data_IF_191797957760
#
_entry.id   IF_191797957760
#
_cell.length_a   1.000
_cell.length_b   1.000
_cell.length_c   1.000
_cell.angle_alpha   90.00
_cell.angle_beta   90.00
_cell.angle_gamma   90.00
#
_symmetry.space_group_name_H-M   'P 1'
#
loop_
_entity.id
_entity.type
_entity.pdbx_description
1 polymer ?
#
# COMPACT_ATOMS: atom_id res chain seq x y z
N UNK A 1 3.71 -9.04 5.58
CA UNK A 1 5.10 -9.78 6.58
C UNK A 1 5.03 -11.06 7.31
N UNK A 2 4.69 -10.41 8.19
CA UNK A 2 4.62 -11.12 9.46
C UNK A 2 3.52 -12.72 9.38
N UNK A 3 2.33 -12.77 9.09
CA UNK A 3 1.47 -13.61 8.50
C UNK A 3 2.37 -14.67 6.97
N UNK A 4 3.27 -13.68 6.64
CA UNK A 4 4.19 -14.68 5.45
C UNK A 4 5.08 -15.53 6.18
N UNK A 5 6.03 -14.71 6.64
CA UNK A 5 6.82 -15.55 7.80
C UNK A 5 6.56 -16.07 8.67
N UNK A 6 5.28 -16.70 9.21
CA UNK A 6 4.98 -17.54 10.32
C UNK A 6 4.37 -18.65 8.94
N UNK A 7 3.96 -18.62 8.06
CA UNK A 7 3.62 -19.42 7.16
C UNK A 7 4.68 -20.27 6.95
N UNK A 8 5.83 -19.99 6.32
CA UNK A 8 6.89 -21.12 6.40
C UNK A 8 7.78 -21.40 7.42
N UNK A 9 7.45 -20.97 8.10
CA UNK A 9 8.19 -21.80 9.77
C UNK A 9 8.95 -21.20 10.45
N UNK A 10 8.99 -19.50 9.73
CA UNK A 10 10.02 -18.19 10.70
C UNK A 10 9.33 -18.16 11.72
N UNK A 11 9.96 -18.17 13.28
CA UNK A 11 9.35 -17.68 14.91
C UNK A 11 9.57 -16.23 14.01
N UNK A 12 8.57 -15.87 14.90
CA UNK A 12 8.19 -14.20 15.10
C UNK A 12 7.75 -13.81 16.76
N UNK A 13 8.74 -12.75 16.87
CA UNK A 13 8.42 -12.05 18.24
C UNK A 13 7.87 -10.51 17.27
N UNK A 14 6.98 -9.63 18.04
CA UNK A 14 6.39 -8.65 17.80
C UNK A 14 7.40 -7.82 18.77
N UNK A 15 7.60 -6.55 18.81
CA UNK A 15 8.18 -5.68 19.64
C UNK A 15 7.23 -4.39 18.78
N UNK A 16 6.02 -3.98 19.64
CA UNK A 16 5.04 -3.10 19.30
C UNK A 16 4.81 -2.21 20.43
N UNK A 17 5.28 -0.97 19.74
CA UNK A 17 4.23 0.42 20.80
C UNK A 17 3.11 1.14 19.94
N UNK A 18 2.23 0.92 20.49
CA UNK A 18 1.35 1.52 19.47
C UNK A 18 1.28 3.45 19.87
N UNK A 19 1.82 3.93 18.79
CA UNK A 19 1.32 5.71 18.99
C UNK A 19 0.33 6.02 18.35
N UNK A 20 -0.59 5.26 18.12
CA UNK A 20 -1.79 5.84 17.46
C UNK A 20 -3.40 5.15 17.97
N UNK A 21 -3.65 5.34 19.33
CA UNK A 21 -4.68 4.87 19.77
C UNK A 21 -6.15 4.74 19.33
N UNK A 22 -6.30 4.16 18.51
CA UNK A 22 -7.84 4.92 17.72
C UNK A 22 -8.22 5.89 17.02
N UNK A 23 -7.25 6.59 16.53
CA UNK A 23 -7.20 8.27 15.29
C UNK A 23 -7.80 7.29 14.11
N UNK A 24 -9.22 7.29 14.15
CA UNK A 24 -9.31 6.73 12.59
C UNK A 24 -9.10 8.41 11.57
N UNK A 25 -8.34 9.29 12.46
CA UNK A 25 -7.27 10.27 11.31
C UNK A 25 -5.67 10.47 11.61
N UNK A 26 -5.19 9.17 12.09
CA UNK A 26 -4.34 9.47 12.64
C UNK A 26 -2.75 9.64 12.25
N UNK A 27 -2.53 10.88 11.27
CA UNK A 27 -1.74 11.18 10.91
C UNK A 27 -1.84 13.33 10.84
N UNK A 28 -2.36 13.68 12.32
CA UNK A 28 -1.93 15.36 12.85
C UNK A 28 -0.68 15.24 13.34
N UNK A 29 0.80 15.70 12.42
CA UNK A 29 1.47 16.54 12.73
C UNK A 29 1.65 17.15 13.77
N UNK A 30 1.88 17.39 15.49
CA UNK A 30 1.33 17.92 16.41
C UNK A 30 2.44 17.79 17.64
N UNK A 31 2.89 19.15 18.31
CA UNK A 31 4.03 18.53 19.36
C UNK A 31 3.15 17.55 19.86
N UNK A 32 2.09 17.00 20.35
CA UNK A 32 1.87 16.35 21.46
C UNK A 32 1.94 14.61 20.58
N UNK A 33 2.31 14.56 19.32
CA UNK A 33 2.35 13.32 18.52
C UNK A 33 3.77 13.15 18.46
N UNK A 34 4.97 14.10 18.45
CA UNK A 34 5.84 13.95 18.67
C UNK A 34 6.85 13.56 19.92
N UNK A 35 5.78 14.25 21.02
CA UNK A 35 5.74 14.14 22.87
C UNK A 35 5.94 12.38 22.89
N UNK A 36 4.46 11.38 22.10
CA UNK A 36 4.22 10.29 22.19
C UNK A 36 5.16 9.41 21.65
N UNK A 37 5.68 10.09 20.42
CA UNK A 37 6.60 8.97 19.75
C UNK A 37 8.12 8.81 20.18
N UNK A 38 8.36 9.69 20.41
CA UNK A 38 9.82 9.93 21.72
C UNK A 38 9.22 9.14 22.58
N UNK A 39 8.14 8.89 23.43
CA UNK A 39 7.57 8.24 24.69
C UNK A 39 7.92 6.26 23.98
N UNK A 40 7.44 6.39 22.91
CA UNK A 40 7.42 4.91 22.47
C UNK A 40 8.92 4.81 21.91
N UNK A 41 9.49 5.30 21.52
CA UNK A 41 10.74 5.02 20.71
C UNK A 41 11.60 5.17 22.28
N UNK A 42 11.52 5.61 23.47
CA UNK A 42 12.01 5.37 24.90
C UNK A 42 12.14 3.68 25.20
N UNK A 43 10.62 3.62 25.33
CA UNK A 43 9.97 2.47 25.68
C UNK A 43 10.56 1.29 24.66
N UNK A 44 10.63 1.13 23.51
CA UNK A 44 11.02 0.68 22.82
C UNK A 44 12.67 0.46 22.94
N UNK A 45 13.55 1.22 23.35
CA UNK A 45 14.75 1.37 23.77
C UNK A 45 14.80 0.38 25.19
N UNK A 46 13.78 0.06 25.60
CA UNK A 46 13.94 -0.24 27.14
C UNK A 46 13.54 -2.09 27.06
N UNK A 47 12.96 -2.16 26.27
CA UNK A 47 12.22 -3.37 26.07
C UNK A 47 13.77 -4.53 25.53
N UNK A 48 13.88 -6.01 26.08
CA UNK A 48 14.85 -6.83 25.83
C UNK A 48 14.19 -7.98 25.07
N UNK A 49 14.61 -7.70 24.15
CA UNK A 49 13.99 -9.16 23.12
C UNK A 49 15.08 -10.65 23.71
N UNK A 50 14.28 -11.38 23.39
CA UNK A 50 14.24 -13.01 23.52
C UNK A 50 16.04 -13.68 22.29
N UNK A 51 16.08 -14.13 22.32
CA UNK A 51 17.66 -14.49 21.47
C UNK A 51 16.61 -14.46 19.57
N UNK A 52 17.62 -14.48 18.94
CA UNK A 52 17.06 -14.29 17.58
C UNK A 52 17.76 -14.17 16.93
N UNK A 53 18.07 -14.65 15.26
CA UNK A 53 18.61 -14.33 14.43
C UNK A 53 18.75 -13.02 13.39
N UNK A 54 17.45 -12.33 13.57
CA UNK A 54 17.69 -10.97 12.64
C UNK A 54 16.71 -9.92 12.91
N UNK A 55 16.85 -8.31 13.05
CA UNK A 55 15.70 -7.56 13.66
C UNK A 55 14.49 -7.11 11.90
N UNK A 56 13.76 -7.22 11.97
CA UNK A 56 12.98 -7.09 10.68
C UNK A 56 12.09 -5.25 11.53
N UNK A 57 12.67 -4.36 11.08
CA UNK A 57 11.47 -3.33 11.33
C UNK A 57 10.73 -2.48 10.16
N UNK A 58 9.96 -2.77 10.36
CA UNK A 58 8.32 -2.75 9.68
C UNK A 58 8.25 -0.58 9.22
N UNK A 59 7.20 -0.42 8.31
CA UNK A 59 6.65 0.88 8.41
C UNK A 59 5.84 1.47 9.81
N UNK A 60 6.26 2.52 9.63
CA UNK A 60 7.26 3.27 8.71
C UNK A 60 9.15 3.26 9.60
N UNK A 61 9.16 3.03 10.04
CA UNK A 61 10.60 2.19 11.16
C UNK A 61 11.37 3.57 11.05
N UNK A 62 11.17 4.41 10.48
CA UNK A 62 12.61 5.55 10.35
C UNK A 62 13.09 5.84 11.20
N UNK A 63 12.31 6.08 12.34
CA UNK A 63 12.27 6.70 13.94
C UNK A 63 13.23 5.14 15.38
N UNK A 64 12.57 4.48 14.52
CA UNK A 64 12.70 2.84 15.13
C UNK A 64 14.01 2.03 15.19
N UNK A 65 14.70 2.71 14.03
CA UNK A 65 16.41 2.01 13.83
C UNK A 65 17.37 2.29 15.05
N UNK A 66 17.44 3.22 15.91
CA UNK A 66 18.23 3.31 16.70
C UNK A 66 17.57 2.14 18.45
N UNK A 67 16.67 2.02 18.39
CA UNK A 67 15.81 1.16 19.02
C UNK A 67 16.43 -0.68 18.48
N UNK A 68 15.75 -0.66 17.27
CA UNK A 68 16.54 -1.87 16.77
C UNK A 68 17.89 -2.21 16.91
N UNK A 69 18.84 -1.39 16.58
CA UNK A 69 20.25 -1.25 16.40
C UNK A 69 20.55 -2.11 17.57
N UNK A 70 19.81 -1.49 18.68
CA UNK A 70 20.31 -1.96 20.56
C UNK A 70 19.73 -3.12 20.74
N UNK A 71 18.70 -3.64 19.90
CA UNK A 71 18.08 -4.78 20.44
C UNK A 71 19.09 -5.92 19.64
N UNK A 72 19.33 -5.78 18.22
CA UNK A 72 20.15 -6.79 17.37
C UNK A 72 21.22 -6.88 18.09
N UNK A 73 21.84 -6.18 18.81
CA UNK A 73 23.11 -6.72 19.36
C UNK A 73 24.06 -7.01 18.34
N UNK A 74 24.09 -6.17 16.85
CA UNK A 74 25.56 -6.97 16.07
C UNK A 74 24.84 -7.86 14.97
N UNK A 75 23.11 -8.02 15.02
CA UNK A 75 23.07 -9.18 14.50
C UNK A 75 22.35 -8.04 13.32
N UNK A 76 21.93 -8.65 11.73
CA UNK A 76 21.20 -8.04 10.79
C UNK A 76 20.17 -7.66 10.93
N UNK A 77 19.96 -5.94 10.55
CA UNK A 77 19.34 -5.76 10.54
C UNK A 77 18.35 -5.65 9.22
N UNK A 78 17.09 -5.98 9.03
CA UNK A 78 16.41 -5.51 7.56
C UNK A 78 15.18 -4.32 8.07
N UNK A 79 15.23 -3.79 6.96
CA UNK A 79 14.72 -2.70 7.05
C UNK A 79 13.36 -2.33 6.10
N UNK A 80 11.89 -2.51 5.93
CA UNK A 80 10.93 -2.44 5.00
C UNK A 80 10.37 -1.16 5.47
N UNK A 81 10.66 -0.31 5.05
CA UNK A 81 9.79 0.96 5.10
C UNK A 81 8.56 1.60 4.34
N UNK A 82 8.49 0.83 3.37
CA UNK A 82 7.27 1.13 2.18
C UNK A 82 7.25 2.37 1.81
N UNK A 83 7.99 3.16 2.44
CA UNK A 83 7.98 5.20 1.90
C UNK A 83 8.85 5.28 2.44
N UNK A 84 9.51 6.78 1.64
CA UNK A 84 10.20 7.36 2.13
C UNK A 84 9.61 8.79 3.32
N UNK A 85 9.60 9.59 3.84
CA UNK A 85 9.21 10.50 4.42
C UNK A 85 8.86 12.00 3.67
N UNK A 86 10.18 12.28 3.17
CA UNK A 86 10.10 12.96 1.87
C UNK A 86 9.34 13.20 0.89
N UNK A 87 9.52 11.91 0.30
CA UNK A 87 9.07 11.85 -0.74
C UNK A 87 7.20 11.74 -0.59
N UNK A 88 6.54 11.16 0.85
CA UNK A 88 5.28 11.11 1.24
C UNK A 88 4.75 12.52 1.36
N UNK A 89 5.49 13.27 2.21
CA UNK A 89 5.05 14.44 2.81
C UNK A 89 5.55 15.83 1.99
N UNK A 90 6.43 15.70 1.29
CA UNK A 90 6.41 16.29 0.44
C UNK A 90 5.67 16.67 -0.79
N UNK A 91 6.34 15.30 -1.66
CA UNK A 91 5.70 15.13 -3.34
C UNK A 91 4.72 15.21 -3.50
N UNK A 92 4.09 14.02 -2.25
CA UNK A 92 2.53 13.17 -2.47
C UNK A 92 1.36 14.48 -2.12
N UNK A 93 2.30 14.51 -0.58
CA UNK A 93 0.82 14.95 0.23
C UNK A 93 1.12 16.75 0.29
N UNK A 94 2.39 17.48 -0.40
CA UNK A 94 2.62 18.53 -0.58
C UNK A 94 2.50 19.11 0.95
N UNK A 95 3.08 18.67 2.20
CA UNK A 95 2.91 19.39 3.47
C UNK A 95 3.80 20.49 3.71
N UNK A 96 5.40 20.35 3.21
CA UNK A 96 6.04 21.07 2.66
C UNK A 96 6.52 21.68 1.37
N UNK A 97 7.19 22.81 1.06
CA UNK A 97 7.50 23.25 0.17
C UNK A 97 8.63 22.39 -0.42
N UNK A 98 9.27 22.21 -1.98
CA UNK A 98 10.34 21.42 -2.36
C UNK A 98 11.39 22.41 -1.60
N UNK A 99 12.74 22.11 -1.44
CA UNK A 99 13.50 22.47 -1.53
C UNK A 99 13.82 23.16 0.22
N UNK A 100 12.19 23.19 0.76
CA UNK A 100 12.27 23.69 1.63
C UNK A 100 13.46 23.38 3.10
N UNK A 101 13.32 23.51 4.49
CA UNK A 101 14.54 23.25 5.39
C UNK A 101 14.13 21.95 5.99
N UNK A 102 12.71 22.05 6.17
CA UNK A 102 11.93 20.33 6.37
C UNK A 102 12.07 19.41 5.07
N UNK A 103 11.93 19.87 3.82
CA UNK A 103 12.37 18.60 2.99
C UNK A 103 13.39 18.18 2.79
N UNK A 104 14.44 19.59 3.04
CA UNK A 104 15.36 18.85 3.32
C UNK A 104 15.73 17.99 4.67
N UNK A 105 15.14 18.17 5.87
CA UNK A 105 15.27 17.36 6.90
C UNK A 105 14.67 15.99 7.14
N UNK A 106 14.04 15.67 5.87
CA UNK A 106 13.22 14.90 6.04
C UNK A 106 14.20 13.76 5.12
N UNK A 107 14.56 14.34 3.92
CA UNK A 107 15.28 14.02 3.28
C UNK A 107 16.47 12.81 3.78
N UNK A 108 17.34 13.75 4.58
CA UNK A 108 18.61 13.82 5.87
C UNK A 108 17.94 12.18 6.82
N UNK A 109 16.90 12.66 7.41
CA UNK A 109 16.00 11.22 8.37
C UNK A 109 16.07 9.99 7.20
N UNK A 110 15.60 9.91 6.29
CA UNK A 110 15.43 9.18 5.05
C UNK A 110 16.59 8.26 5.07
N UNK A 111 17.08 8.84 4.87
CA UNK A 111 18.69 8.23 4.27
C UNK A 111 20.01 8.01 5.38
N UNK A 112 19.60 8.57 6.42
CA UNK A 112 19.68 7.96 7.71
C UNK A 112 19.47 6.97 8.02
N UNK A 113 18.40 6.14 7.77
CA UNK A 113 17.58 5.24 8.13
C UNK A 113 17.82 4.35 7.14
N UNK A 114 17.80 4.50 6.02
CA UNK A 114 18.21 3.36 5.50
C UNK A 114 19.25 2.94 5.06
N UNK A 115 20.50 3.91 5.54
CA UNK A 115 22.01 3.38 5.86
C UNK A 115 22.10 2.72 7.31
N UNK A 116 21.39 2.75 8.38
CA UNK A 116 20.85 2.31 9.39
C UNK A 116 21.12 0.58 9.53
N UNK A 117 20.32 0.28 8.14
CA UNK A 117 20.12 -0.87 8.43
C UNK A 117 20.85 -1.51 7.43
N UNK A 118 20.78 -3.03 7.80
CA UNK A 118 21.88 -4.14 6.82
C UNK A 118 21.58 -4.13 5.17
N UNK A 119 20.48 -4.28 5.39
CA UNK A 119 19.56 -4.65 4.17
C UNK A 119 17.98 -3.96 4.21
N UNK A 120 17.35 -2.91 3.10
CA UNK A 120 16.41 -2.41 2.68
C UNK A 120 15.70 -3.05 1.86
N UNK A 121 14.41 -3.29 2.26
CA UNK A 121 13.43 -3.51 0.79
C UNK A 121 12.44 -2.96 0.59
N UNK A 122 12.33 -2.64 -0.65
CA UNK A 122 11.00 -2.18 -1.31
C UNK A 122 10.07 -3.06 -1.48
N UNK A 123 9.00 -2.49 -1.64
CA UNK A 123 7.79 -3.24 -1.78
C UNK A 123 7.86 -3.35 -3.91
N UNK A 124 8.31 -2.93 -4.55
CA UNK A 124 8.55 -2.68 -6.02
C UNK A 124 9.79 -2.70 -6.89
N UNK A 125 10.50 -2.99 -7.78
CA UNK A 125 11.61 -2.42 -8.30
C UNK A 125 11.67 -1.06 -8.94
N UNK A 126 10.38 -0.43 -8.82
CA UNK A 126 10.10 1.02 -9.60
C UNK A 126 10.90 1.47 -7.93
N UNK A 127 9.99 1.12 -6.73
CA UNK A 127 10.82 1.77 -5.60
C UNK A 127 11.89 1.76 -4.95
N UNK A 128 12.34 0.40 -5.32
CA UNK A 128 13.83 -0.05 -5.05
C UNK A 128 14.67 0.74 -5.71
N UNK A 129 14.97 0.92 -6.79
CA UNK A 129 15.81 2.12 -7.52
C UNK A 129 15.35 3.76 -7.01
N UNK A 130 14.23 3.95 -6.81
CA UNK A 130 14.03 5.46 -5.88
C UNK A 130 15.10 5.20 -4.37
N UNK A 131 15.12 4.04 -3.78
CA UNK A 131 15.31 3.96 -2.33
C UNK A 131 17.35 4.13 -2.64
N UNK A 132 17.52 3.44 -3.44
CA UNK A 132 19.22 3.25 -3.72
C UNK A 132 19.12 4.78 -4.61
N UNK A 133 19.09 5.41 -5.06
CA UNK A 133 19.12 6.88 -5.28
C UNK A 133 19.00 7.87 -4.18
N UNK A 134 18.36 7.35 -3.77
CA UNK A 134 18.31 8.33 -2.87
C UNK A 134 19.19 8.22 -1.51
N UNK A 135 19.67 7.02 -1.28
CA UNK A 135 19.96 6.62 0.22
C UNK A 135 21.33 6.17 -0.71
N UNK A 136 22.31 5.72 -2.24
CA UNK A 136 23.85 5.47 -2.82
C UNK A 136 23.41 3.97 -1.98
N UNK A 137 22.62 2.97 -2.19
CA UNK A 137 22.34 1.83 -1.96
C UNK A 137 22.92 0.82 -3.39
N UNK A 138 23.76 -0.24 -3.13
CA UNK A 138 23.82 -0.71 -4.17
C UNK A 138 23.01 -1.95 -5.01
N UNK A 139 22.31 -2.17 -3.79
CA UNK A 139 21.41 -3.64 -3.49
C UNK A 139 19.95 -3.20 -2.77
N UNK A 140 18.80 -3.45 -3.16
CA UNK A 140 17.74 -2.91 -2.73
C UNK A 140 16.81 -4.43 -3.00
N UNK A 141 16.93 -5.44 -2.19
CA UNK A 141 15.75 -6.50 -2.61
C UNK A 141 14.24 -6.07 -2.42
N UNK A 142 13.35 -6.62 -3.54
CA UNK A 142 12.06 -6.69 -3.43
C UNK A 142 11.22 -7.58 -2.66
N UNK A 143 10.37 -7.26 -2.49
CA UNK A 143 9.41 -8.17 -1.60
C UNK A 143 7.94 -7.22 -1.68
N UNK A 144 7.00 -7.89 -2.58
CA UNK A 144 5.78 -7.07 -2.59
C UNK A 144 4.97 -7.10 -1.10
N UNK A 145 3.57 -6.26 -1.07
CA UNK A 145 3.00 -6.59 0.40
C UNK A 145 2.15 -7.47 0.86
N UNK A 146 1.36 -7.89 -0.65
CA UNK A 146 0.21 -8.78 -0.48
C UNK A 146 -0.56 -8.30 0.28
N UNK A 147 -1.78 -9.68 0.54
CA UNK A 147 -2.62 -9.52 1.21
C UNK A 147 -2.73 -10.44 2.18
N UNK A 148 -3.54 -10.21 3.21
CA UNK A 148 -3.89 -10.96 4.37
C UNK A 148 -5.04 -12.23 4.00
N UNK A 149 -4.32 -13.42 3.72
CA UNK A 149 -4.84 -14.39 3.27
C UNK A 149 -6.18 -14.82 4.01
N UNK A 150 -6.21 -14.70 5.59
CA UNK A 150 -6.88 -15.37 6.43
C UNK A 150 -8.54 -14.31 5.89
N UNK A 151 -8.27 -13.31 5.21
CA UNK A 151 -9.15 -11.84 5.63
C UNK A 151 -10.14 -12.29 3.80
N UNK A 152 -8.48 -12.00 3.09
CA UNK A 152 -8.86 -12.03 1.68
C UNK A 152 -9.04 -12.97 1.08
N UNK A 153 -9.64 -14.07 1.07
CA UNK A 153 -9.87 -15.00 0.02
C UNK A 153 -10.97 -14.80 -1.11
N UNK A 154 -10.31 -16.19 -1.86
CA UNK A 154 -11.23 -16.14 -3.05
C UNK A 154 -12.94 -16.03 -2.82
N UNK A 155 -13.72 -15.69 -3.81
CA UNK A 155 -15.16 -15.70 -3.64
C UNK A 155 -15.86 -14.58 -4.45
N UNK A 156 -15.77 -13.47 -5.07
CA UNK A 156 -15.49 -12.72 -5.69
C UNK A 156 -16.91 -13.78 -6.75
N UNK A 157 -18.11 -13.02 -7.08
CA UNK A 157 -18.85 -13.44 -7.82
C UNK A 157 -19.24 -11.82 -8.88
N UNK A 158 -19.84 -12.46 -10.23
CA UNK A 158 -20.29 -11.06 -11.32
C UNK A 158 -21.76 -10.57 -10.17
N UNK A 159 -21.93 -9.58 -9.72
CA UNK A 159 -22.64 -8.98 -8.93
C UNK A 159 -24.06 -8.79 -9.88
N UNK A 160 -25.53 -8.78 -9.25
CA UNK A 160 -26.31 -8.24 -10.22
C UNK A 160 -26.50 -6.74 -10.20
N UNK A 161 -26.24 -6.04 -9.47
CA UNK A 161 -26.11 -4.74 -9.23
C UNK A 161 -24.50 -4.35 -9.34
N UNK A 162 -23.93 -3.92 -10.74
CA UNK A 162 -22.46 -3.56 -11.10
C UNK A 162 -22.46 -2.26 -10.14
N UNK A 163 -21.40 -1.94 -9.22
CA UNK A 163 -20.52 -1.32 -8.66
C UNK A 163 -19.04 -0.98 -8.80
N UNK A 164 -18.63 -0.03 -9.14
CA UNK A 164 -17.40 0.37 -8.77
C UNK A 164 -16.82 0.86 -7.48
N UNK A 165 -15.96 -0.52 -7.27
CA UNK A 165 -15.76 0.34 -5.57
C UNK A 165 -14.18 1.06 -5.55
N UNK A 166 -13.95 1.96 -4.67
CA UNK A 166 -12.28 2.44 -4.26
C UNK A 166 -12.77 2.07 -2.68
N UNK A 167 -11.46 1.63 -2.10
CA UNK A 167 -11.40 2.41 -1.00
C UNK A 167 -10.12 2.63 -0.58
N UNK A 168 -9.73 3.62 0.31
CA UNK A 168 -8.61 3.91 0.55
C UNK A 168 -8.66 5.13 1.41
N UNK A 169 -7.80 6.08 2.18
CA UNK A 169 -7.32 6.98 2.02
C UNK A 169 -8.13 8.15 1.01
N UNK A 170 -8.56 9.19 1.11
CA UNK A 170 -8.71 10.19 0.25
C UNK A 170 -7.58 11.25 0.26
N UNK A 171 -6.03 10.83 -0.86
CA UNK A 171 -4.93 10.98 -0.61
C UNK A 171 -4.76 11.72 -2.39
N UNK A 172 -3.64 12.55 -2.37
CA UNK A 172 -3.44 12.79 -4.30
C UNK A 172 -2.95 11.77 -4.36
N UNK A 173 -1.97 11.49 -4.50
CA UNK A 173 -1.67 9.67 -4.68
C UNK A 173 -2.95 8.84 -5.33
N UNK A 174 -3.57 8.45 -4.52
CA UNK A 174 -5.16 8.18 -4.67
C UNK A 174 -5.74 8.14 -6.68
N UNK A 175 -5.67 9.37 -6.59
CA UNK A 175 -6.55 10.09 -7.85
C UNK A 175 -8.09 10.26 -7.88
N UNK A 176 -8.89 10.81 -6.45
CA UNK A 176 -10.11 11.00 -6.32
C UNK A 176 -10.85 11.58 -6.90
N UNK A 177 -10.30 12.63 -7.24
CA UNK A 177 -10.43 13.30 -8.39
C UNK A 177 -10.58 12.72 -9.81
N UNK A 178 -9.81 11.88 -10.10
CA UNK A 178 -9.97 11.05 -11.56
C UNK A 178 -11.43 9.91 -11.45
N UNK A 179 -11.29 9.51 -10.34
CA UNK A 179 -12.30 8.11 -9.91
C UNK A 179 -13.75 9.37 -10.23
N UNK A 180 -14.13 10.47 -9.85
CA UNK A 180 -14.97 11.27 -9.56
C UNK A 180 -15.19 12.00 -10.87
N UNK A 181 -14.14 12.27 -11.73
CA UNK A 181 -14.46 13.13 -13.05
C UNK A 181 -14.62 11.76 -13.94
N UNK A 182 -14.68 10.56 -13.70
CA UNK A 182 -15.01 9.00 -14.21
C UNK A 182 -15.82 9.02 -13.91
N UNK A 183 -16.88 9.30 -12.54
CA UNK A 183 -18.35 8.65 -12.03
C UNK A 183 -19.31 9.81 -13.37
N UNK A 184 -18.72 11.15 -13.25
CA UNK A 184 -19.06 11.73 -14.45
C UNK A 184 -19.51 11.90 -15.54
N UNK A 185 -18.57 10.89 -15.76
CA UNK A 185 -18.72 10.29 -17.25
C UNK A 185 -19.50 8.90 -17.73
N UNK A 186 -19.48 8.58 -16.39
CA UNK A 186 -20.36 7.19 -16.57
C UNK A 186 -21.85 6.99 -15.25
N UNK A 187 -22.59 8.44 -15.62
CA UNK A 187 -23.75 8.20 -14.74
C UNK A 187 -24.51 7.01 -14.50
N UNK A 188 -24.19 5.96 -15.06
CA UNK A 188 -25.48 4.71 -15.47
C UNK A 188 -24.81 4.41 -14.25
N UNK A 189 -23.56 3.75 -14.18
CA UNK A 189 -22.77 3.36 -13.22
C UNK A 189 -22.75 3.59 -11.77
N UNK A 190 -22.76 2.51 -10.94
CA UNK A 190 -22.86 3.11 -9.24
C UNK A 190 -20.88 3.30 -8.28
N UNK A 191 -20.70 4.58 -8.55
CA UNK A 191 -19.87 4.00 -7.69
C UNK A 191 -19.62 4.11 -6.26
N UNK A 192 -18.80 3.15 -5.09
CA UNK A 192 -18.75 3.86 -3.88
C UNK A 192 -17.58 3.76 -3.71
N UNK A 193 -17.34 4.98 -2.83
CA UNK A 193 -16.03 5.35 -2.22
C UNK A 193 -15.80 5.34 -0.68
N UNK A 194 -15.08 4.38 -0.74
CA UNK A 194 -14.94 4.05 0.98
C UNK A 194 -13.64 4.61 1.77
N UNK A 195 -13.50 5.60 2.52
CA UNK A 195 -12.68 5.83 3.06
C UNK A 195 -12.32 7.71 3.46
N UNK A 196 -11.37 8.51 4.06
CA UNK A 196 -11.50 9.64 4.41
C UNK A 196 -9.77 10.15 4.36
N UNK A 197 -9.51 10.98 4.13
CA UNK A 197 -8.42 12.01 4.18
C UNK A 197 -8.34 13.51 3.73
N UNK A 198 -6.71 13.89 3.20
CA UNK A 198 -7.17 15.12 2.99
C UNK A 198 -7.81 15.79 1.59
N UNK A 199 -8.33 14.73 0.86
CA UNK A 199 -9.35 15.71 -0.22
C UNK A 199 -10.76 15.16 -0.06
N UNK A 200 -11.38 14.89 1.32
CA UNK A 200 -12.46 14.83 1.89
C UNK A 200 -13.39 16.14 1.09
N UNK A 201 -13.00 17.24 0.89
CA UNK A 201 -13.59 18.37 0.40
C UNK A 201 -13.85 17.92 -1.13
N UNK A 202 -13.60 17.07 -1.67
CA UNK A 202 -13.72 16.47 -3.19
C UNK A 202 -15.26 15.76 -3.13
N UNK A 203 -15.68 15.66 -1.62
CA UNK A 203 -16.83 14.71 -1.81
C UNK A 203 -18.23 15.42 -0.82
N UNK A 204 -17.93 16.64 -0.89
CA UNK A 204 -18.66 17.41 0.00
C UNK A 204 -19.96 17.95 -1.14
N UNK A 205 -19.96 17.35 -2.20
CA UNK A 205 -20.90 17.56 -3.71
C UNK A 205 -20.59 16.68 -4.73
N UNK A 206 -20.34 15.43 -3.99
CA UNK A 206 -20.05 14.37 -5.08
C UNK A 206 -20.94 14.08 -6.77
N UNK A 207 -20.45 13.48 -7.64
CA UNK A 207 -21.52 13.26 -8.63
C UNK A 207 -22.88 12.30 -8.33
N UNK A 208 -23.97 12.35 -8.50
CA UNK A 208 -25.26 11.63 -8.46
C UNK A 208 -25.09 10.07 -8.24
N UNK A 209 -24.27 9.49 -8.80
CA UNK A 209 -23.89 7.93 -8.81
C UNK A 209 -22.56 7.79 -7.74
N UNK A 210 -22.17 8.21 -7.16
CA UNK A 210 -21.29 8.44 -6.48
C UNK A 210 -21.97 8.13 -4.70
N UNK A 211 -21.93 6.99 -4.09
CA UNK A 211 -22.00 6.96 -2.58
C UNK A 211 -20.42 7.24 -1.91
N UNK A 212 -20.49 8.24 -0.61
CA UNK A 212 -19.73 8.40 0.49
C UNK A 212 -19.82 7.48 1.32
N UNK A 213 -18.86 6.42 2.00
CA UNK A 213 -19.09 5.57 3.11
C UNK A 213 -17.19 6.21 3.52
N UNK A 214 -16.83 7.29 4.83
CA UNK A 214 -16.34 7.49 5.57
C UNK A 214 -15.70 6.80 6.03
N UNK A 215 -15.90 5.24 6.54
CA UNK A 215 -15.05 4.39 6.97
C UNK A 215 -15.70 3.24 7.48
N UNK A 216 -15.69 2.15 7.05
CA UNK A 216 -15.82 0.69 7.09
C UNK A 216 -14.92 -0.26 8.33
N UNK A 217 -15.54 -1.05 9.11
CA UNK A 217 -14.11 -1.81 9.98
C UNK A 217 -13.13 -2.81 8.70
N UNK A 218 -11.77 -3.16 8.80
CA UNK A 218 -11.08 -3.54 8.14
C UNK A 218 -11.61 -5.06 7.87
N UNK A 219 -12.31 -5.59 8.75
CA UNK A 219 -12.93 -7.06 8.59
C UNK A 219 -14.07 -7.17 7.43
N UNK A 220 -14.96 -5.86 7.23
CA UNK A 220 -16.02 -5.42 6.66
C UNK A 220 -15.32 -5.82 4.94
N UNK A 221 -14.04 -5.15 4.42
CA UNK A 221 -13.35 -4.84 3.59
C UNK A 221 -13.37 -5.96 2.13
N UNK A 222 -13.17 -7.70 2.73
CA UNK A 222 -13.48 -8.38 2.35
C UNK A 222 -14.91 -8.80 1.54
N UNK A 223 -15.94 -8.40 2.26
CA UNK A 223 -17.19 -8.49 2.32
C UNK A 223 -17.56 -7.11 0.55
N UNK A 224 -17.01 -6.25 0.94
CA UNK A 224 -17.14 -5.15 0.21
C UNK A 224 -16.59 -5.05 -1.33
N UNK A 225 -15.40 -6.26 -1.34
CA UNK A 225 -14.67 -6.32 -2.32
C UNK A 225 -15.57 -7.25 -3.45
N UNK A 226 -16.01 -8.59 -3.43
CA UNK A 226 -16.09 -9.68 -3.14
C UNK A 226 -17.62 -9.50 -3.56
N UNK A 227 -18.69 -8.06 -3.48
CA UNK A 227 -19.72 -7.61 -3.52
C UNK A 227 -19.65 -6.77 -4.75
N UNK A 228 -18.52 -6.18 -4.90
CA UNK A 228 -18.64 -4.63 -6.38
C UNK A 228 -17.86 -5.54 -7.21
N UNK A 229 -18.67 -4.89 -8.45
CA UNK A 229 -18.43 -4.87 -10.06
C UNK A 229 -16.90 -4.97 -10.45
N UNK A 230 -16.48 -4.21 -10.16
CA UNK A 230 -14.83 -3.98 -9.83
C UNK A 230 -14.59 -3.12 -8.47
N UNK A 231 -12.90 -3.39 -8.44
CA UNK A 231 -12.11 -2.51 -7.73
C UNK A 231 -11.47 -1.87 -7.85
N UNK A 232 -11.40 -0.69 -7.70
CA UNK A 232 -10.76 0.73 -8.09
C UNK A 232 -9.01 0.64 -7.18
N UNK A 233 -7.94 0.97 -8.11
CA UNK A 233 -6.74 1.03 -8.06
C UNK A 233 -6.45 2.59 -7.48
N UNK A 234 -4.91 2.81 -7.78
CA UNK A 234 -4.68 4.33 -7.78
C UNK A 234 -4.72 4.68 -9.43
N UNK A 235 -4.68 5.91 -9.05
CA UNK A 235 -4.63 6.89 -10.22
C UNK A 235 -4.38 8.43 -10.33
N UNK A 236 -3.28 8.92 -9.34
CA UNK A 236 -3.02 9.61 -9.07
C UNK A 236 -1.89 9.87 -10.20
N UNK A 237 -1.23 11.01 -10.53
CA UNK A 237 -0.17 10.93 -11.52
C UNK A 237 1.07 11.63 -11.04
N UNK A 238 1.43 11.54 -9.25
CA UNK A 238 2.68 12.05 -9.06
C UNK A 238 3.85 10.74 -8.85
N UNK A 239 4.95 11.02 -8.93
CA UNK A 239 6.13 10.12 -8.77
C UNK A 239 5.91 8.88 -8.00
N UNK A 240 4.88 8.87 -6.96
CA UNK A 240 5.14 8.13 -6.36
C UNK A 240 4.10 7.41 -6.37
N UNK A 241 2.87 7.51 -7.19
CA UNK A 241 1.73 6.55 -7.85
C UNK A 241 2.67 5.75 -8.74
N UNK A 242 3.59 6.41 -9.61
CA UNK A 242 3.86 5.26 -10.56
C UNK A 242 4.67 4.11 -9.88
N UNK A 243 5.27 4.43 -8.48
CA UNK A 243 6.10 3.55 -7.94
C UNK A 243 5.50 2.59 -6.97
N UNK A 244 4.36 2.58 -6.17
CA UNK A 244 3.91 1.98 -5.79
C UNK A 244 2.02 1.14 -6.30
N UNK A 245 2.56 -0.50 -5.63
CA UNK A 245 0.68 -0.76 -5.72
C UNK A 245 0.61 -0.87 -4.33
N UNK A 246 -0.78 -0.40 -4.39
CA UNK A 246 -1.71 0.10 -3.46
C UNK A 246 -2.28 -1.47 -2.41
N UNK A 247 -2.51 -1.32 -1.25
CA UNK A 247 -2.67 -2.92 -0.73
C UNK A 247 -3.76 -3.35 -1.44
N UNK A 248 -4.54 -2.14 -1.66
CA UNK A 248 -6.22 -2.56 -2.28
C UNK A 248 -6.36 -3.62 -3.32
N UNK A 249 -5.12 -3.10 -4.10
CA UNK A 249 -4.98 -4.03 -5.59
C UNK A 249 -4.84 -5.56 -5.00
N UNK A 250 -4.06 -5.47 -4.56
CA UNK A 250 -3.87 -7.12 -3.49
C UNK A 250 -4.68 -7.91 -2.81
N UNK A 251 -5.72 -6.74 -2.30
CA UNK A 251 -6.36 -6.87 -1.53
C UNK A 251 -7.40 -7.76 -2.74
N UNK A 252 -8.14 -6.80 -3.59
CA UNK A 252 -9.09 -6.96 -4.72
C UNK A 252 -8.62 -8.36 -5.12
N UNK A 253 -7.34 -8.67 -5.94
CA UNK A 253 -6.67 -9.71 -6.86
C UNK A 253 -6.79 -11.01 -5.48
N UNK A 254 -6.77 -10.73 -4.82
CA UNK A 254 -6.47 -11.56 -3.81
C UNK A 254 -7.77 -12.67 -3.61
N UNK A 255 -9.19 -11.57 -3.56
CA UNK A 255 -10.59 -11.85 -3.81
C UNK A 255 -10.86 -12.32 -4.98
N UNK A 256 -9.84 -12.18 -6.21
CA UNK A 256 -10.70 -13.22 -7.43
C UNK A 256 -11.85 -11.51 -8.14
N UNK A 257 -11.65 -10.33 -7.38
CA UNK A 257 -12.23 -9.51 -7.59
C UNK A 257 -12.11 -8.49 -8.90
N UNK A 258 -12.71 -8.18 -10.29
CA UNK A 258 -11.83 -7.69 -11.26
C UNK A 258 -11.09 -6.29 -10.76
N UNK A 259 -10.21 -6.21 -11.06
CA UNK A 259 -9.33 -4.63 -10.06
C UNK A 259 -8.92 -3.48 -12.13
N UNK A 260 -9.39 -2.59 -12.24
CA UNK A 260 -8.56 -1.38 -12.92
C UNK A 260 -7.82 -0.83 -11.83
N UNK A 261 -6.63 -0.10 -12.60
CA UNK A 261 -6.00 0.72 -11.76
C UNK A 261 -5.03 1.81 -13.17
N UNK A 262 -4.66 2.62 -12.61
CA UNK A 262 -3.51 3.11 -13.29
C UNK A 262 -2.06 2.22 -14.13
N UNK A 263 -1.72 2.72 -15.25
CA UNK A 263 -0.96 1.77 -16.24
C UNK A 263 0.52 2.65 -15.75
N UNK A 264 1.09 2.10 -14.69
CA UNK A 264 2.79 2.36 -14.01
C UNK A 264 3.38 1.46 -14.29
N UNK A 265 4.57 2.00 -13.96
CA UNK A 265 5.82 0.65 -13.87
C UNK A 265 5.91 -0.51 -13.02
N UNK A 266 5.34 0.48 -11.54
CA UNK A 266 5.15 -0.96 -10.54
C UNK A 266 3.99 -1.38 -10.57
N UNK A 267 2.47 -1.16 -11.31
CA UNK A 267 1.31 -2.03 -11.64
C UNK A 267 2.11 -3.31 -12.87
N UNK A 268 2.82 -2.87 -13.80
CA UNK A 268 3.17 -3.52 -14.55
C UNK A 268 4.14 -5.02 -14.13
N UNK A 269 4.62 -4.59 -12.81
CA UNK A 269 5.73 -5.94 -12.38
C UNK A 269 5.14 -7.12 -11.94
N UNK A 270 3.56 -6.54 -11.19
CA UNK A 270 2.42 -7.79 -10.98
C UNK A 270 1.60 -8.33 -11.68
N UNK A 271 1.30 -7.12 -12.56
CA UNK A 271 -0.11 -6.69 -13.28
C UNK A 271 -0.13 -7.28 -15.15
N UNK A 272 -1.00 -7.80 -15.75
CA UNK A 272 -0.87 -8.01 -17.34
C UNK A 272 -2.62 -7.05 -17.82
N UNK A 273 -2.26 -5.96 -18.57
CA UNK A 273 -3.06 -5.33 -18.83
C UNK A 273 -4.30 -6.77 -19.98
N UNK A 274 -5.38 -6.52 -19.64
CA UNK A 274 -6.25 -7.14 -20.37
C UNK A 274 -6.10 -8.76 -20.14
N UNK A 275 -5.66 -8.92 -18.88
CA UNK A 275 -5.36 -10.20 -18.59
C UNK A 275 -5.58 -10.51 -16.91
N UNK A 276 -5.08 -9.62 -16.05
CA UNK A 276 -5.39 -9.84 -14.80
C UNK A 276 -5.58 -8.48 -14.40
N UNK A 277 -5.89 -7.47 -14.78
CA UNK A 277 -6.58 -6.15 -14.43
C UNK A 277 -6.55 -5.29 -15.80
N UNK A 278 -7.85 -4.39 -15.66
CA UNK A 278 -7.83 -3.33 -16.55
C UNK A 278 -6.67 -2.12 -16.20
N UNK A 279 -5.64 -1.62 -17.34
CA UNK A 279 -4.85 -0.77 -16.82
C UNK A 279 -4.86 0.31 -17.91
N UNK A 280 -5.63 1.38 -17.51
CA UNK A 280 -6.02 2.41 -17.89
C UNK A 280 -4.28 3.81 -17.33
N UNK A 281 -4.56 4.99 -18.27
CA UNK A 281 -3.50 5.75 -18.14
C UNK A 281 -3.69 6.66 -17.00
N UNK A 282 -2.86 7.03 -15.90
CA UNK A 282 -2.87 7.69 -14.41
C UNK A 282 -3.84 8.98 -15.48
N UNK A 283 -4.39 9.55 -14.01
CA UNK A 283 -5.55 10.72 -14.72
C UNK A 283 -6.41 10.64 -15.74
N UNK A 284 -6.29 9.62 -16.30
CA UNK A 284 -7.54 9.84 -17.51
C UNK A 284 -8.91 9.12 -16.95
N UNK A 285 -9.52 10.22 -16.94
CA UNK A 285 -11.36 9.63 -16.68
C UNK A 285 -11.98 9.32 -17.73
N UNK A 286 -11.84 9.78 -18.83
CA UNK A 286 -12.52 8.78 -19.87
C UNK A 286 -12.31 7.55 -20.43
N UNK A 287 -10.96 7.02 -20.27
CA UNK A 287 -10.31 6.10 -20.07
C UNK A 287 -10.82 4.84 -18.78
N UNK A 288 -10.57 4.89 -17.73
CA UNK A 288 -10.92 4.75 -16.43
C UNK A 288 -12.39 4.52 -16.72
N UNK A 289 -13.39 5.75 -16.96
CA UNK A 289 -14.67 5.22 -17.06
C UNK A 289 -15.50 4.31 -18.52
N UNK A 290 -14.78 4.42 -19.60
CA UNK A 290 -14.30 3.18 -20.46
C UNK A 290 -14.37 1.93 -20.21
N UNK A 291 -12.76 1.80 -19.42
CA UNK A 291 -12.70 0.29 -18.45
C UNK A 291 -13.84 -0.50 -17.33
N UNK A 292 -14.48 1.07 -16.83
CA UNK A 292 -15.49 -0.17 -16.30
C UNK A 292 -16.68 -0.08 -16.95
N UNK A 293 -16.97 0.36 -18.26
CA UNK A 293 -18.42 0.30 -18.76
C UNK A 293 -18.06 -1.26 -19.87
N UNK A 294 -16.89 -1.34 -19.48
CA UNK A 294 -16.58 -2.94 -20.53
C UNK A 294 -16.76 -3.74 -19.65
N UNK A 295 -16.33 -3.58 -18.67
CA UNK A 295 -16.60 -4.75 -17.15
C UNK A 295 -17.93 -4.75 -16.65
N UNK A 296 -18.73 -3.64 -16.74
CA UNK A 296 -20.10 -3.52 -16.11
C UNK A 296 -21.15 -4.36 -17.39
N UNK A 297 -20.73 -4.28 -18.72
CA UNK A 297 -21.39 -5.08 -19.91
C UNK A 297 -20.84 -6.45 -19.90
N UNK A 298 -20.30 -6.53 -19.64
CA UNK A 298 -19.66 -8.15 -19.51
C UNK A 298 -18.92 -8.72 -18.74
N UNK A 299 -19.91 -9.62 -18.33
CA UNK A 299 -19.62 -10.90 -17.10
C UNK A 299 -18.83 -11.35 -16.96
N UNK A 300 -18.20 -11.95 -18.38
CA UNK A 300 -16.86 -12.73 -18.61
C UNK A 300 -16.05 -12.10 -19.20
N UNK A 301 -16.01 -11.35 -19.50
CA UNK A 301 -14.61 -10.52 -19.17
C UNK A 301 -14.01 -9.99 -17.59
N UNK A 302 -15.29 -9.55 -17.05
CA UNK A 302 -15.16 -9.45 -15.36
C UNK A 302 -15.09 -11.09 -14.96
N UNK A 303 -14.98 -11.85 -15.15
CA UNK A 303 -14.49 -13.02 -14.48
C UNK A 303 -13.10 -13.54 -15.21
N UNK A 304 -13.10 -13.34 -16.52
CA UNK A 304 -11.93 -13.42 -16.82
C UNK A 304 -10.31 -12.67 -16.06
N UNK A 305 -11.22 -11.36 -16.08
CA UNK A 305 -9.96 -10.67 -15.41
C UNK A 305 -9.96 -10.72 -13.62
N UNK A 306 -10.66 -11.32 -13.02
CA UNK A 306 -10.75 -11.52 -11.72
C UNK A 306 -10.05 -13.19 -11.68
N UNK A 307 -10.04 -13.46 -12.22
CA UNK A 307 -9.17 -15.41 -12.46
C UNK A 307 -8.23 -14.87 -12.68
N UNK A 308 -7.63 -13.96 -14.00
CA UNK A 308 -6.41 -13.53 -14.06
C UNK A 308 -5.83 -12.72 -13.11
N UNK A 309 -6.04 -12.42 -12.72
CA UNK A 309 -5.79 -11.16 -11.62
C UNK A 309 -5.52 -12.22 -10.11
N UNK A 310 -6.27 -13.14 -9.70
CA UNK A 310 -5.92 -14.17 -8.95
C UNK A 310 -5.27 -15.09 -9.16
N UNK A 311 -4.38 -15.46 -10.42
CA UNK A 311 -3.51 -16.28 -10.60
C UNK A 311 -2.29 -15.49 -10.47
N UNK A 312 -1.71 -14.27 -10.89
CA UNK A 312 -1.34 -13.25 -10.80
C UNK A 312 -0.98 -13.27 -8.83
N UNK A 313 -1.62 -13.04 -8.14
CA UNK A 313 -1.61 -12.57 -6.58
C UNK A 313 -0.94 -14.61 -6.64
N UNK A 314 -1.89 -15.30 -6.65
CA UNK A 314 -1.50 -17.05 -5.84
C UNK A 314 0.21 -17.18 -6.36
N UNK A 315 0.78 -16.43 -7.96
CA UNK A 315 2.03 -16.85 -8.01
C UNK A 315 3.31 -15.91 -7.42
N UNK A 316 2.73 -15.12 -7.27
CA UNK A 316 3.41 -13.83 -7.34
C UNK A 316 3.66 -13.12 -5.80
N UNK A 317 2.27 -12.82 -5.20
CA UNK A 317 1.92 -12.18 -4.48
C UNK A 317 1.08 -12.94 -2.82
N UNK A 318 1.29 -14.16 -2.97
CA UNK A 318 0.51 -14.86 -1.85
C UNK A 318 1.83 -15.07 -0.64
N UNK A 319 0.68 -15.04 0.29
CA UNK A 319 1.28 -15.20 1.99
C UNK A 319 2.84 -16.26 1.85
N UNK A 320 2.22 -17.63 1.37
CA UNK A 320 3.31 -18.69 0.90
C UNK A 320 4.61 -17.88 0.09
N UNK A 321 4.56 -17.47 -1.29
CA UNK A 321 5.24 -16.91 -1.93
C UNK A 321 6.77 -15.80 -1.12
N UNK A 322 5.54 -14.71 -0.56
CA UNK A 322 6.28 -13.46 -0.04
C UNK A 322 6.76 -13.82 1.15
N UNK A 323 6.28 -15.14 2.01
CA UNK A 323 7.34 -15.73 3.15
C UNK A 323 8.93 -16.24 2.47
N UNK A 324 8.58 -17.26 1.18
CA UNK A 324 10.19 -17.77 1.06
C UNK A 324 10.86 -16.52 0.49
N UNK A 325 10.12 -15.50 0.19
CA UNK A 325 11.14 -14.37 -0.38
C UNK A 325 11.58 -13.44 0.81
N UNK A 326 10.85 -13.28 1.74
CA UNK A 326 11.48 -13.16 3.04
C UNK A 326 12.24 -13.50 3.77
N UNK A 327 12.23 -14.86 3.80
CA UNK A 327 12.77 -16.18 4.63
C UNK A 327 14.37 -15.76 3.59
N UNK A 328 14.23 -16.18 2.45
CA UNK A 328 15.52 -15.57 1.33
C UNK A 328 16.09 -14.25 2.11
N UNK A 329 16.09 -13.51 2.14
CA UNK A 329 16.53 -12.10 2.05
C UNK A 329 17.35 -11.81 3.15
N UNK A 330 16.41 -12.79 4.65
CA UNK A 330 17.24 -13.12 5.91
C UNK A 330 18.45 -14.00 6.10
N UNK A 331 17.89 -15.25 5.24
CA UNK A 331 19.15 -15.89 5.27
C UNK A 331 20.77 -16.12 4.72
N UNK A 332 20.29 -14.90 3.54
CA UNK A 332 21.45 -14.08 3.37
C UNK A 332 22.52 -13.15 3.94
N UNK A 333 21.86 -12.75 4.84
CA UNK A 333 22.28 -12.22 6.03
C UNK A 333 23.36 -13.27 7.12
N UNK A 334 22.56 -14.20 7.49
CA UNK A 334 22.68 -14.93 8.27
C UNK A 334 24.11 -15.44 8.14
#
# INVERSE_FOLDING_TARGET
MISCLRKVGVDVEEMHVSVWDNARNGWSAGPGQAAKLAAAEAQLLMQRPRDFDAVLVGYPGHFDLPAARRAARGRPIVFNPLVSLADTLVADRGRFRANSFAARALERIDRHAFRAADVVVADTEAQARFFAELAGLDDVPVCFVGAEERLFAPGWRAPEEFVALFVGKLIPLQGVDTILAAATRAPEIRFRVVGSGQLDGLLDDPPPNVEHVPWIEYEQLPHEIRQAGCSLGVFGTTGKARRVIPNKAFQAIACGAPLVTADTPAARELLTDETSALLVPAGDAAALAGAIRRLAADSDLARSIGTGGRAAYEQKASESVLGAQWREIIERLL
#
